data_IF_733408143320
#
_entry.id   IF_733408143320
#
_cell.length_a   1.000
_cell.length_b   1.000
_cell.length_c   1.000
_cell.angle_alpha   90.00
_cell.angle_beta   90.00
_cell.angle_gamma   90.00
#
_symmetry.space_group_name_H-M   'P 1'
#
loop_
_entity.id
_entity.type
_entity.pdbx_description
1 polymer ?
#
# COMPACT_ATOMS: atom_id res chain seq x y z
N UNK A 1 3.24 -0.17 11.99
CA UNK A 1 4.36 -1.54 12.34
C UNK A 1 5.06 -1.35 10.97
N UNK A 2 6.68 -1.57 11.21
CA UNK A 2 7.46 -1.67 10.39
C UNK A 2 7.39 -3.77 9.68
N UNK A 3 7.59 -3.31 8.32
CA UNK A 3 7.48 -4.65 7.38
C UNK A 3 9.21 -5.51 8.10
N UNK A 4 8.92 -6.42 8.99
CA UNK A 4 10.38 -7.29 8.83
C UNK A 4 11.26 -6.55 7.81
N UNK A 5 11.92 -6.30 7.76
CA UNK A 5 13.07 -5.71 6.58
C UNK A 5 13.64 -7.43 6.04
N UNK A 6 13.86 -8.07 6.28
CA UNK A 6 13.87 -9.61 5.22
C UNK A 6 12.79 -9.77 4.72
N UNK A 7 11.53 -9.95 5.18
CA UNK A 7 10.39 -10.05 4.69
C UNK A 7 10.34 -9.06 3.33
N UNK A 8 10.49 -7.42 3.49
CA UNK A 8 10.51 -6.51 2.24
C UNK A 8 11.96 -7.31 1.56
N UNK A 9 12.60 -7.72 1.64
CA UNK A 9 14.34 -7.95 0.73
C UNK A 9 13.48 -9.27 0.15
N UNK A 10 12.74 -10.40 1.03
CA UNK A 10 12.46 -11.37 0.00
C UNK A 10 11.34 -11.23 -0.98
N UNK A 11 9.86 -9.99 -0.92
CA UNK A 11 9.56 -9.91 -2.04
C UNK A 11 10.19 -8.59 -2.60
N UNK A 12 11.44 -8.02 -2.59
CA UNK A 12 11.60 -7.20 -3.48
C UNK A 12 11.84 -7.70 -5.02
N UNK A 13 12.58 -8.88 -5.24
CA UNK A 13 12.47 -9.89 -6.73
C UNK A 13 11.00 -9.96 -7.14
N UNK A 14 10.20 -9.85 -6.78
CA UNK A 14 8.73 -9.98 -6.83
C UNK A 14 7.65 -8.59 -6.99
N UNK A 15 8.66 -7.26 -6.51
CA UNK A 15 8.08 -6.32 -6.88
C UNK A 15 8.85 -5.35 -8.02
N UNK A 16 9.99 -6.25 -8.64
CA UNK A 16 10.59 -5.50 -9.82
C UNK A 16 9.11 -5.52 -11.07
N UNK A 17 8.22 -6.46 -11.16
CA UNK A 17 7.02 -6.12 -11.84
C UNK A 17 6.16 -4.88 -11.47
N UNK A 18 6.37 -4.03 -10.28
CA UNK A 18 5.03 -2.89 -10.29
C UNK A 18 5.85 -2.14 -10.88
N UNK A 19 7.45 -2.13 -11.53
CA UNK A 19 8.27 -1.06 -12.52
C UNK A 19 7.00 -0.75 -13.40
N UNK A 20 7.38 -1.60 -13.96
CA UNK A 20 6.51 -2.04 -15.65
C UNK A 20 4.88 -1.88 -15.73
N UNK A 21 4.67 -1.51 -14.36
CA UNK A 21 2.59 -1.78 -13.90
C UNK A 21 1.92 -0.64 -14.69
N UNK A 22 1.09 -0.70 -15.31
CA UNK A 22 0.50 0.47 -15.58
C UNK A 22 -0.78 0.75 -14.15
N UNK A 23 -1.00 0.53 -13.81
CA UNK A 23 -2.01 0.30 -12.44
C UNK A 23 -1.05 0.04 -11.58
N UNK A 24 -1.30 0.59 -10.29
CA UNK A 24 -0.98 0.01 -8.87
C UNK A 24 -2.23 -0.39 -8.04
N UNK A 25 -3.00 -1.87 -7.99
CA UNK A 25 -3.92 -1.90 -6.75
C UNK A 25 -3.57 -2.09 -5.66
N UNK A 26 -3.93 -1.15 -4.72
CA UNK A 26 -3.30 -1.36 -3.23
C UNK A 26 -4.39 -1.84 -2.24
N UNK A 27 -3.84 -3.10 -2.18
CA UNK A 27 -5.69 -3.61 -1.25
C UNK A 27 -5.01 -3.01 0.41
N UNK A 28 -5.65 -2.51 1.18
CA UNK A 28 -5.42 -2.36 2.65
C UNK A 28 -6.45 -2.82 3.53
N UNK A 29 -6.16 -3.24 4.80
CA UNK A 29 -7.27 -4.07 5.64
C UNK A 29 -7.71 -2.78 6.61
N UNK A 30 -9.22 -2.78 6.36
CA UNK A 30 -9.68 -1.93 6.75
C UNK A 30 -10.19 -2.05 8.22
N UNK A 31 -9.98 -3.32 8.97
CA UNK A 31 -9.85 -3.38 10.12
C UNK A 31 -9.24 -3.63 10.88
N UNK A 32 -7.92 -3.44 10.24
CA UNK A 32 -6.55 -3.59 11.07
C UNK A 32 -6.21 -1.95 11.97
N UNK A 33 -5.79 -1.83 13.30
CA UNK A 33 -6.12 -0.50 14.08
C UNK A 33 -5.17 0.66 13.49
N UNK A 34 -4.18 0.65 12.47
CA UNK A 34 -3.88 1.59 11.95
C UNK A 34 -3.72 1.15 10.83
N UNK A 35 -4.72 1.51 9.57
CA UNK A 35 -4.10 1.31 8.33
C UNK A 35 -3.45 2.38 7.66
N UNK A 36 -3.77 3.46 7.61
CA UNK A 36 -2.63 4.29 7.49
C UNK A 36 -0.99 4.14 7.36
N UNK A 37 -0.81 3.67 8.70
CA UNK A 37 0.76 2.88 9.09
C UNK A 37 0.96 1.85 7.71
N UNK A 38 0.18 1.03 7.77
CA UNK A 38 0.49 0.08 6.66
C UNK A 38 0.69 0.55 4.95
N UNK A 39 -0.50 1.96 5.03
CA UNK A 39 -0.41 2.37 3.48
C UNK A 39 0.74 2.91 3.06
N UNK A 40 1.18 3.62 4.46
CA UNK A 40 2.52 3.80 4.14
C UNK A 40 3.82 3.47 3.68
N UNK A 41 3.59 2.36 4.85
CA UNK A 41 5.16 1.13 4.23
C UNK A 41 5.33 0.80 3.07
N UNK A 42 3.82 0.40 2.45
CA UNK A 42 3.96 -0.13 1.20
C UNK A 42 4.33 0.95 0.22
N UNK A 43 3.75 2.32 0.30
CA UNK A 43 3.90 3.06 -0.91
C UNK A 43 5.58 3.35 -0.27
N UNK A 44 5.95 3.18 0.88
CA UNK A 44 7.58 3.22 0.83
C UNK A 44 8.56 2.37 -0.04
N UNK A 45 8.11 1.35 -0.20
CA UNK A 45 9.04 0.38 -0.38
C UNK A 45 8.57 0.17 -1.87
N UNK A 46 7.18 0.41 -2.27
CA UNK A 46 6.97 0.27 -4.16
C UNK A 46 7.90 1.57 -4.81
N UNK A 47 7.98 3.17 -4.28
CA UNK A 47 8.57 4.26 -4.36
C UNK A 47 10.35 4.05 -4.48
N UNK A 48 10.62 2.93 -3.32
CA UNK A 48 11.95 2.54 -3.19
C UNK A 48 12.39 1.77 -4.35
N UNK A 49 11.37 0.57 -5.04
CA UNK A 49 11.83 -0.02 -5.78
C UNK A 49 11.63 1.16 -7.47
N UNK A 50 10.83 1.55 -8.16
CA UNK A 50 11.00 2.35 -8.92
C UNK A 50 11.62 3.21 -8.94
N UNK A 51 12.09 4.14 -7.91
CA UNK A 51 13.34 4.88 -7.68
C UNK A 51 14.46 4.25 -7.81
N UNK A 52 14.70 2.77 -7.97
CA UNK A 52 16.05 2.40 -8.38
C UNK A 52 16.54 2.14 -9.75
N UNK A 53 14.91 2.02 -10.29
CA UNK A 53 14.85 2.22 -11.81
C UNK A 53 14.67 3.12 -12.68
N UNK A 54 14.87 4.24 -11.80
CA UNK A 54 14.83 5.21 -12.92
C UNK A 54 13.35 5.60 -13.27
N UNK A 55 12.52 4.97 -13.14
CA UNK A 55 11.05 5.16 -13.32
C UNK A 55 9.86 5.61 -12.26
N UNK A 56 8.85 6.54 -12.95
CA UNK A 56 7.60 6.80 -11.71
C UNK A 56 6.48 5.74 -11.57
N UNK A 57 6.47 6.11 -10.06
CA UNK A 57 5.38 4.71 -9.95
C UNK A 57 3.71 4.78 -10.70
N UNK A 58 3.16 3.93 -11.25
CA UNK A 58 2.22 3.94 -11.83
C UNK A 58 0.86 4.52 -10.95
N UNK A 59 -0.16 5.17 -11.63
CA UNK A 59 -1.07 5.37 -10.76
C UNK A 59 -1.81 4.62 -10.06
N UNK A 60 -2.47 4.84 -8.29
CA UNK A 60 -2.60 4.28 -7.74
C UNK A 60 -3.49 3.76 -7.34
N UNK A 61 -4.57 2.96 -7.07
CA UNK A 61 -5.98 2.40 -6.99
C UNK A 61 -5.58 1.87 -5.36
N UNK A 62 -6.55 2.59 -4.36
CA UNK A 62 -6.41 1.70 -3.14
C UNK A 62 -7.51 1.32 -2.75
N UNK A 63 -7.81 0.54 -2.51
CA UNK A 63 -8.74 -0.40 -2.44
C UNK A 63 -9.14 -1.30 -0.51
N UNK A 64 -10.25 -0.88 0.06
CA UNK A 64 -9.91 -1.14 1.28
C UNK A 64 -10.74 -2.24 1.41
N UNK A 65 -10.24 -3.25 1.71
CA UNK A 65 -10.57 -4.95 2.26
C UNK A 65 -11.30 -5.17 3.43
N UNK A 66 -12.08 -6.23 4.29
CA UNK A 66 -12.24 -6.40 5.13
C UNK A 66 -13.43 -5.60 5.60
N UNK A 67 -14.16 -4.74 5.12
CA UNK A 67 -14.80 -3.66 5.58
C UNK A 67 -15.90 -4.36 6.71
N UNK A 68 -16.28 -5.35 5.97
CA UNK A 68 -17.64 -5.89 7.22
C UNK A 68 -16.66 -6.17 8.49
N UNK A 69 -15.38 -6.44 8.56
CA UNK A 69 -15.05 -6.76 10.06
C UNK A 69 -14.45 -5.55 10.71
N UNK A 70 -14.50 -4.19 9.44
CA UNK A 70 -14.26 -2.80 10.04
C UNK A 70 -15.45 -2.18 11.49
N UNK A 71 -14.27 -1.44 12.02
CA UNK A 71 -15.07 -0.24 12.16
C UNK A 71 -15.72 1.06 11.60
N UNK A 72 -17.17 1.41 11.65
CA UNK A 72 -17.82 2.49 10.78
C UNK A 72 -16.75 3.51 10.92
N UNK A 73 -16.75 4.29 11.88
CA UNK A 73 -15.66 5.30 12.44
C UNK A 73 -14.22 5.05 11.87
N UNK A 74 -13.68 4.01 11.91
CA UNK A 74 -12.15 3.63 11.33
C UNK A 74 -12.50 3.71 9.92
N UNK A 75 -13.58 3.47 9.07
CA UNK A 75 -14.42 3.61 7.91
C UNK A 75 -13.84 4.84 7.19
N UNK A 76 -14.97 5.57 8.32
CA UNK A 76 -15.21 7.10 7.97
C UNK A 76 -13.85 8.09 7.85
N UNK A 77 -12.68 7.76 8.89
CA UNK A 77 -11.73 8.20 8.98
C UNK A 77 -10.92 8.67 8.04
N UNK A 78 -10.56 6.94 7.32
CA UNK A 78 -10.17 6.14 6.13
C UNK A 78 -10.15 6.79 4.93
N UNK A 79 -11.56 7.32 4.86
CA UNK A 79 -12.35 8.10 3.76
C UNK A 79 -11.94 9.47 3.45
N UNK A 80 -12.20 10.08 4.48
CA UNK A 80 -11.58 11.39 4.61
C UNK A 80 -10.16 12.00 4.36
N UNK A 81 -9.05 10.79 5.02
CA UNK A 81 -7.84 11.00 5.13
C UNK A 81 -7.48 10.52 3.42
N UNK A 82 -8.26 10.09 2.50
CA UNK A 82 -7.82 9.21 0.88
C UNK A 82 -8.95 9.79 0.29
N UNK A 83 -8.89 10.97 0.30
CA UNK A 83 -9.64 11.40 -1.18
C UNK A 83 -9.58 10.04 -2.26
N UNK A 84 -10.80 10.62 -3.40
CA UNK A 84 -10.82 10.47 -4.67
C UNK A 84 -9.80 10.85 -6.08
#
# INVERSE_FOLDING_TARGET
RHLPTQLVEAFRSTLEEVVDAELLVHVVDGSDANPLAQINAVRQVVNDVVAEHDQRSAPELLVVNKIDAADELALAKLRRALPD
#
